data_IF_767973834235
#
_entry.id   IF_767973834235
#
_cell.length_a   1.000
_cell.length_b   1.000
_cell.length_c   1.000
_cell.angle_alpha   90.00
_cell.angle_beta   90.00
_cell.angle_gamma   90.00
#
_symmetry.space_group_name_H-M   'P 1'
#
loop_
_entity.id
_entity.type
_entity.pdbx_description
1 polymer ?
#
# COMPACT_ATOMS: atom_id res chain seq x y z
N UNK A 1 12.30 10.64 -1.29
CA UNK A 1 12.94 8.67 -1.96
C UNK A 1 11.53 8.24 -1.13
N UNK A 2 10.55 8.34 -1.24
CA UNK A 2 9.51 7.87 -0.57
C UNK A 2 8.70 6.75 -1.25
N UNK A 3 8.34 7.69 -2.65
CA UNK A 3 7.21 6.68 -3.57
C UNK A 3 8.22 5.08 -3.72
N UNK A 4 9.45 4.90 -3.50
CA UNK A 4 9.68 3.26 -4.31
C UNK A 4 9.61 2.60 -2.86
N UNK A 5 9.21 3.00 -1.34
CA UNK A 5 9.09 2.41 -0.28
C UNK A 5 8.11 1.08 0.10
N UNK A 6 6.96 1.91 -0.77
CA UNK A 6 5.72 0.84 -0.58
C UNK A 6 5.70 0.13 -1.34
N UNK A 7 6.44 0.30 -2.86
CA UNK A 7 6.14 -0.92 -3.28
C UNK A 7 7.27 -2.19 -3.16
N UNK A 8 8.72 -1.54 -2.59
CA UNK A 8 9.62 -2.21 -2.06
C UNK A 8 9.13 -3.03 -0.58
N UNK A 9 8.57 -2.69 0.02
CA UNK A 9 8.12 -3.05 1.12
C UNK A 9 7.21 -4.41 0.72
N UNK A 10 6.04 -4.11 -0.23
CA UNK A 10 4.96 -5.36 -0.80
C UNK A 10 5.74 -6.26 -1.39
N UNK A 11 6.82 -6.32 -2.29
CA UNK A 11 8.21 -7.12 -2.67
C UNK A 11 8.86 -7.63 -1.53
N UNK A 12 9.66 -7.08 -0.71
CA UNK A 12 10.32 -7.50 0.06
C UNK A 12 9.29 -8.14 1.46
N UNK A 13 8.71 -7.67 1.94
CA UNK A 13 7.70 -7.46 3.39
C UNK A 13 6.72 -8.90 2.72
N UNK A 14 6.12 -8.78 1.73
CA UNK A 14 4.85 -9.94 0.99
C UNK A 14 4.00 -9.04 0.49
N UNK A 15 3.21 -9.32 -0.09
CA UNK A 15 1.55 -8.88 -0.41
C UNK A 15 0.52 -9.09 0.33
N UNK A 16 -0.35 -8.36 -0.42
CA UNK A 16 -1.81 -8.17 -0.17
C UNK A 16 -2.12 -7.57 1.16
N UNK A 17 -1.26 -6.35 1.45
CA UNK A 17 -1.57 -5.54 2.49
C UNK A 17 -2.13 -4.19 2.41
N UNK A 18 -2.91 -3.80 3.11
CA UNK A 18 -4.02 -2.82 3.36
C UNK A 18 -3.02 -1.45 2.87
N UNK A 19 -3.55 -0.04 2.59
CA UNK A 19 -3.67 0.87 2.92
C UNK A 19 -2.76 1.39 4.61
N UNK A 20 -3.83 1.00 5.27
CA UNK A 20 -3.61 0.97 6.62
C UNK A 20 -1.70 0.29 7.10
N UNK A 21 -1.45 -0.71 7.29
CA UNK A 21 -1.07 -1.93 7.03
C UNK A 21 0.27 -1.24 6.43
N UNK A 22 0.67 -0.95 5.54
CA UNK A 22 1.47 -0.06 4.20
C UNK A 22 2.12 1.36 4.87
N UNK A 23 0.84 2.25 5.48
CA UNK A 23 1.40 3.40 6.03
C UNK A 23 1.93 3.42 7.43
N UNK A 24 1.78 1.98 8.10
CA UNK A 24 2.30 2.31 9.55
C UNK A 24 3.71 1.38 9.26
N UNK A 25 3.67 0.60 7.68
CA UNK A 25 5.10 -0.42 7.80
C UNK A 25 5.65 0.48 7.29
N UNK A 26 5.50 1.89 6.51
CA UNK A 26 6.50 2.61 5.80
C UNK A 26 6.67 3.81 6.51
N UNK A 27 5.91 4.54 7.16
CA UNK A 27 6.00 5.40 7.64
C UNK A 27 5.34 5.74 9.03
N UNK A 28 5.79 4.40 10.20
CA UNK A 28 5.55 4.23 11.60
C UNK A 28 3.95 4.26 12.03
N UNK A 29 3.68 4.47 13.31
CA UNK A 29 2.79 4.54 13.86
C UNK A 29 1.70 5.67 13.53
N UNK A 30 2.77 6.89 13.16
CA UNK A 30 1.99 7.95 12.57
C UNK A 30 1.28 7.98 10.97
N UNK A 31 1.60 6.98 10.31
CA UNK A 31 1.34 6.59 9.29
C UNK A 31 -0.37 7.28 8.59
N UNK A 32 -0.03 7.85 7.45
CA UNK A 32 -1.44 8.27 6.91
C UNK A 32 -1.23 7.45 6.05
N UNK A 33 -3.02 7.33 5.83
CA UNK A 33 -3.01 6.58 4.73
C UNK A 33 -3.34 6.95 3.31
N UNK A 34 -3.25 8.41 3.47
CA UNK A 34 -3.08 9.37 2.50
C UNK A 34 -1.74 9.20 1.96
N UNK A 35 -0.83 9.40 2.34
CA UNK A 35 0.57 8.95 1.94
C UNK A 35 0.76 8.16 0.75
N UNK A 36 0.28 6.47 1.49
CA UNK A 36 0.17 5.64 1.02
C UNK A 36 -0.88 5.79 -0.40
N UNK A 37 -1.74 6.31 -0.25
CA UNK A 37 -2.80 6.58 -1.35
C UNK A 37 -2.14 7.32 -2.76
N UNK A 38 -1.05 8.53 -2.58
CA UNK A 38 -0.82 9.02 -3.40
C UNK A 38 0.29 8.36 -3.66
N UNK A 39 1.27 7.59 -3.32
CA UNK A 39 2.54 6.66 -3.39
C UNK A 39 1.76 5.50 -4.46
N UNK A 40 0.78 4.65 -3.99
CA UNK A 40 -0.05 3.57 -4.71
C UNK A 40 -0.56 4.57 -6.01
N UNK A 41 -1.15 5.75 -6.13
CA UNK A 41 -1.69 6.68 -7.40
C UNK A 41 0.16 6.92 -8.52
N UNK A 42 0.81 6.84 -7.64
CA UNK A 42 2.06 7.41 -8.64
C UNK A 42 2.62 6.27 -9.06
N UNK A 43 2.79 4.78 -8.58
CA UNK A 43 3.10 3.35 -8.76
C UNK A 43 1.73 2.77 -9.77
N UNK A 44 0.94 3.44 -10.25
CA UNK A 44 -0.52 2.90 -10.77
C UNK A 44 -0.05 1.68 -11.78
N UNK A 45 -0.36 0.34 -12.50
CA UNK A 45 0.24 -0.01 -12.89
C UNK A 45 1.25 -1.05 -12.61
N UNK A 46 2.09 -0.78 -11.51
CA UNK A 46 3.22 -1.94 -11.01
C UNK A 46 2.38 -2.56 -10.15
N UNK A 47 1.31 -2.08 -9.55
CA UNK A 47 0.52 -3.04 -8.05
C UNK A 47 -0.92 -3.08 -8.78
N UNK A 48 -1.36 -4.41 -8.37
CA UNK A 48 -2.65 -4.71 -8.45
C UNK A 48 -3.25 -4.87 -7.36
N UNK A 49 -4.73 -4.23 -7.31
CA UNK A 49 -5.37 -3.94 -6.00
C UNK A 49 -6.95 -5.25 -6.35
N UNK A 50 -6.92 -5.92 -5.41
CA UNK A 50 -8.01 -6.72 -5.05
C UNK A 50 -9.12 -6.23 -3.80
N UNK A 51 -10.16 -7.02 -3.57
CA UNK A 51 -11.27 -6.48 -2.96
C UNK A 51 -11.76 -5.27 -3.29
N UNK A 52 -13.29 -5.41 -2.34
CA UNK A 52 -14.21 -3.79 -2.72
C UNK A 52 -14.18 -2.54 -2.22
N UNK A 53 -12.47 -2.36 -1.26
CA UNK A 53 -12.45 -1.23 -0.91
C UNK A 53 -13.35 -0.83 0.86
N UNK A 54 -14.13 -2.03 1.12
CA UNK A 54 -15.32 -1.39 2.37
C UNK A 54 -14.71 -1.81 3.43
N UNK A 55 -15.74 -1.42 4.94
CA UNK A 55 -15.10 -1.67 6.46
C UNK A 55 -14.49 -3.40 6.10
N UNK A 56 -15.79 -4.57 5.97
CA UNK A 56 -15.67 -5.12 5.83
C UNK A 56 -14.69 -6.60 4.75
N UNK A 57 -14.28 -5.04 3.85
CA UNK A 57 -13.19 -6.53 2.70
C UNK A 57 -12.55 -4.44 1.75
N UNK A 58 -11.60 -4.67 2.55
CA UNK A 58 -10.77 -3.69 2.49
C UNK A 58 -9.54 -3.54 1.31
N UNK A 59 -9.43 -2.56 0.56
CA UNK A 59 -8.53 -2.73 -0.72
C UNK A 59 -7.03 -3.56 -0.30
N UNK A 60 -6.64 -4.14 -0.68
CA UNK A 60 -5.02 -4.93 -0.75
C UNK A 60 -4.44 -5.36 -1.82
N UNK A 61 -2.97 -4.44 -1.53
CA UNK A 61 -2.21 -4.46 -2.89
C UNK A 61 -1.12 -5.83 -2.63
N UNK A 62 -0.77 -6.13 -4.30
CA UNK A 62 -0.43 -6.60 -4.62
C UNK A 62 0.88 -6.35 -5.90
N UNK A 63 2.00 -6.42 -5.63
CA UNK A 63 3.04 -6.15 -6.60
C UNK A 63 2.79 -6.75 -7.53
N UNK A 64 2.85 -6.15 -9.42
CA UNK A 64 2.90 -7.20 -10.42
C UNK A 64 3.85 -8.57 -10.50
#
# INVERSE_FOLDING_TARGET
MIKADVLKYLIEMGPGRTQLELAQAVHGSTGLTQNVNQDLALIDGTVSRRGEGRKGDPFRYYPK
#
